data_IF_893730768516
#
_entry.id   IF_893730768516
#
_cell.length_a   1.000
_cell.length_b   1.000
_cell.length_c   1.000
_cell.angle_alpha   90.00
_cell.angle_beta   90.00
_cell.angle_gamma   90.00
#
_symmetry.space_group_name_H-M   'P 1'
#
loop_
_entity.id
_entity.type
_entity.pdbx_description
1 polymer ?
#
# COMPACT_ATOMS: atom_id res chain seq x y z
N UNK A 1 2.82 -29.15 10.93
CA UNK A 1 2.22 -28.59 10.48
C UNK A 1 1.06 -27.43 11.75
N UNK A 2 1.49 -26.62 11.76
CA UNK A 2 0.66 -25.96 12.80
C UNK A 2 0.32 -24.80 12.41
N UNK A 3 -1.36 -24.67 11.53
CA UNK A 3 -1.83 -23.24 11.53
C UNK A 3 -1.29 -22.42 12.30
N UNK A 4 -0.72 -21.77 12.88
CA UNK A 4 -1.06 -20.56 13.56
C UNK A 4 -1.93 -19.33 13.45
N UNK A 5 -2.72 -19.05 14.49
CA UNK A 5 -3.60 -17.67 13.79
C UNK A 5 -3.20 -16.74 13.41
N UNK A 6 -2.01 -15.99 13.26
CA UNK A 6 -1.54 -15.10 12.05
C UNK A 6 -1.05 -15.66 10.81
N UNK A 7 -1.30 -17.36 10.63
CA UNK A 7 -1.32 -17.20 9.11
C UNK A 7 -2.73 -16.84 8.47
N UNK A 8 -3.86 -16.83 9.40
CA UNK A 8 -5.03 -16.95 9.30
C UNK A 8 -5.07 -15.18 8.70
N UNK A 9 -4.69 -14.27 9.26
CA UNK A 9 -4.43 -12.87 9.14
C UNK A 9 -4.02 -12.26 8.03
N UNK A 10 -2.73 -13.22 7.94
CA UNK A 10 -2.17 -12.70 6.57
C UNK A 10 -2.54 -13.33 5.57
N UNK A 11 -3.77 -14.17 5.09
CA UNK A 11 -3.92 -14.60 4.05
C UNK A 11 -5.47 -13.76 4.14
N UNK A 12 -5.99 -13.35 4.97
CA UNK A 12 -7.23 -12.33 5.17
C UNK A 12 -6.59 -10.66 4.89
N UNK A 13 -5.82 -10.63 5.14
CA UNK A 13 -4.80 -9.05 4.75
C UNK A 13 -4.31 -9.10 3.30
N UNK A 14 -4.10 -9.97 2.72
CA UNK A 14 -3.44 -10.74 1.60
C UNK A 14 -4.47 -10.75 0.55
N UNK A 15 -5.52 -11.02 1.21
CA UNK A 15 -7.06 -11.51 -0.08
C UNK A 15 -7.71 -10.14 0.17
N UNK A 16 -8.07 -9.25 1.24
CA UNK A 16 -8.35 -7.90 1.13
C UNK A 16 -7.89 -7.25 0.26
N UNK A 17 -5.95 -7.16 0.61
CA UNK A 17 -5.32 -6.08 -0.40
C UNK A 17 -5.12 -6.52 -1.98
N UNK A 18 -5.53 -7.77 -2.00
CA UNK A 18 -5.76 -8.23 -3.62
C UNK A 18 -6.95 -7.75 -4.19
N UNK A 19 -7.81 -7.87 -3.23
CA UNK A 19 -9.41 -7.47 -4.04
C UNK A 19 -8.83 -5.96 -4.24
N UNK A 20 -8.77 -5.30 -3.27
CA UNK A 20 -8.67 -3.44 -3.14
C UNK A 20 -7.43 -3.49 -4.76
N UNK A 21 -6.69 -4.18 -4.67
CA UNK A 21 -5.77 -3.85 -5.95
C UNK A 21 -6.14 -3.94 -7.53
N UNK A 22 -7.11 -5.18 -7.35
CA UNK A 22 -8.03 -5.68 -8.58
C UNK A 22 -8.77 -4.69 -9.52
N UNK A 23 -9.69 -3.82 -8.82
CA UNK A 23 -10.52 -3.06 -8.95
C UNK A 23 -9.85 -1.52 -9.77
N UNK A 24 -8.88 -1.49 -9.46
CA UNK A 24 -8.40 0.48 -10.12
C UNK A 24 -7.25 -0.10 -10.91
N UNK A 25 -6.70 -1.67 -10.69
CA UNK A 25 -5.45 -2.35 -11.68
C UNK A 25 -6.19 -2.58 -13.27
N UNK A 26 -7.31 -3.42 -13.14
CA UNK A 26 -8.49 -3.56 -14.28
C UNK A 26 -8.92 -2.30 -14.94
N UNK A 27 -9.48 -1.12 -14.29
CA UNK A 27 -9.70 0.04 -14.43
C UNK A 27 -8.93 0.82 -15.39
N UNK A 28 -7.39 0.64 -15.11
CA UNK A 28 -6.39 1.41 -15.37
C UNK A 28 -5.82 0.89 -16.73
N UNK A 29 -5.71 -0.80 -16.83
CA UNK A 29 -5.41 -2.09 -17.71
C UNK A 29 -6.15 -0.91 -19.07
N UNK A 30 -7.82 -0.97 -18.84
CA UNK A 30 -8.72 -1.36 -19.58
C UNK A 30 -8.80 0.62 -20.51
N UNK A 31 -8.51 1.75 -19.41
CA UNK A 31 -8.08 2.68 -20.19
C UNK A 31 -6.55 3.17 -20.39
N UNK A 32 -5.88 2.35 -21.10
CA UNK A 32 -4.69 1.86 -21.55
C UNK A 32 -3.57 3.41 -21.04
N UNK A 33 -4.02 3.60 -19.75
CA UNK A 33 -3.02 4.29 -18.94
C UNK A 33 -2.05 3.30 -17.70
N UNK A 34 -1.46 2.52 -18.74
CA UNK A 34 -0.56 1.48 -18.08
C UNK A 34 0.72 2.07 -17.62
N UNK A 35 1.19 3.50 -17.87
CA UNK A 35 2.24 4.37 -16.99
C UNK A 35 1.54 5.11 -15.78
N UNK A 36 0.75 4.94 -15.38
CA UNK A 36 -0.03 5.47 -13.45
C UNK A 36 0.76 4.69 -12.59
N UNK A 37 0.60 3.40 -12.79
CA UNK A 37 1.18 2.30 -11.53
C UNK A 37 2.80 2.95 -10.87
N UNK A 38 3.32 3.14 -12.49
CA UNK A 38 4.72 3.76 -11.97
C UNK A 38 4.52 5.32 -11.68
N UNK A 39 4.16 6.26 -11.81
CA UNK A 39 4.24 7.11 -11.65
C UNK A 39 3.79 7.30 -10.10
N UNK A 40 2.60 6.25 -9.34
CA UNK A 40 1.93 6.38 -7.90
C UNK A 40 3.70 6.19 -7.35
N UNK A 41 4.06 4.83 -8.10
CA UNK A 41 4.97 4.49 -6.62
C UNK A 41 6.00 5.26 -6.83
N UNK A 42 6.29 6.49 -7.58
CA UNK A 42 7.57 7.69 -8.13
C UNK A 42 7.05 8.55 -7.19
N UNK A 43 5.71 8.91 -6.54
CA UNK A 43 4.99 10.07 -6.11
C UNK A 43 4.82 9.25 -4.59
N UNK A 44 5.00 8.08 -4.15
CA UNK A 44 4.76 7.40 -2.67
C UNK A 44 6.13 7.32 -1.75
N UNK A 45 6.77 6.67 -2.65
CA UNK A 45 8.38 6.22 -2.06
C UNK A 45 8.69 7.51 -1.32
N UNK A 46 8.78 8.56 -2.28
CA UNK A 46 9.32 9.57 -1.02
C UNK A 46 8.81 10.30 -0.09
N UNK A 47 7.30 10.20 -0.46
CA UNK A 47 6.35 10.39 0.65
C UNK A 47 6.53 9.86 1.88
N UNK A 48 6.75 8.34 1.95
CA UNK A 48 6.94 7.41 2.88
C UNK A 48 7.92 7.43 3.47
N UNK A 49 9.33 8.06 2.67
CA UNK A 49 10.05 8.38 3.15
C UNK A 49 10.52 9.62 3.64
N UNK A 50 10.00 11.02 3.98
CA UNK A 50 9.91 12.00 4.98
C UNK A 50 9.04 11.58 6.14
N UNK A 51 8.00 10.95 6.18
CA UNK A 51 7.01 10.07 6.73
C UNK A 51 7.83 9.30 8.17
N UNK A 52 8.61 8.75 7.37
CA UNK A 52 9.41 7.86 8.18
C UNK A 52 10.74 8.79 8.49
N UNK A 53 11.43 9.45 8.24
CA UNK A 53 12.04 10.71 8.68
C UNK A 53 11.62 11.59 10.01
N UNK A 54 10.47 11.50 9.96
CA UNK A 54 9.63 12.80 11.07
C UNK A 54 9.02 11.37 12.27
N UNK A 55 9.05 10.80 11.57
CA UNK A 55 8.08 10.35 12.69
C UNK A 55 9.00 9.75 13.74
N UNK A 56 10.53 9.02 13.69
CA UNK A 56 11.70 8.98 14.36
C UNK A 56 11.45 7.64 15.09
N UNK A 57 10.06 6.86 14.79
CA UNK A 57 9.72 5.82 15.59
C UNK A 57 8.55 5.28 14.97
N UNK A 58 8.94 3.34 14.76
CA UNK A 58 7.82 2.60 14.02
C UNK A 58 6.85 2.45 14.87
N UNK A 59 5.83 4.19 14.91
CA UNK A 59 4.32 4.02 15.39
C UNK A 59 3.35 4.18 14.04
N UNK A 60 2.52 3.06 14.35
CA UNK A 60 1.65 3.00 12.97
C UNK A 60 1.04 4.28 12.30
N UNK A 61 0.82 5.00 13.12
CA UNK A 61 -0.23 6.42 13.03
C UNK A 61 0.40 7.10 12.00
N UNK A 62 1.55 7.57 12.70
CA UNK A 62 2.37 8.83 11.77
C UNK A 62 2.66 8.29 10.63
N UNK A 63 2.71 7.27 9.93
CA UNK A 63 2.99 6.92 9.02
C UNK A 63 2.08 6.76 8.19
N UNK A 64 0.81 6.32 8.53
CA UNK A 64 -0.59 6.32 7.67
C UNK A 64 -0.78 7.59 7.45
N UNK A 65 -0.87 8.64 8.22
CA UNK A 65 -0.90 10.10 8.10
C UNK A 65 0.19 10.64 6.75
N UNK A 66 1.10 10.28 7.04
CA UNK A 66 2.28 10.70 6.04
C UNK A 66 2.16 9.98 4.18
N UNK A 67 1.77 8.61 4.41
CA UNK A 67 1.06 8.27 3.44
C UNK A 67 -0.15 8.36 2.51
N UNK A 68 -1.19 9.07 3.60
CA UNK A 68 -2.30 9.54 3.07
C UNK A 68 -2.63 11.20 2.57
N UNK A 69 -1.18 12.33 3.37
CA UNK A 69 -1.06 13.55 2.65
C UNK A 69 -0.24 13.03 1.39
N UNK A 70 0.62 12.26 1.33
CA UNK A 70 1.65 12.33 -0.18
C UNK A 70 1.16 11.42 -1.39
N UNK A 71 0.38 10.47 -0.84
CA UNK A 71 -0.25 9.81 -2.23
C UNK A 71 -1.21 10.45 -2.56
#
# INVERSE_FOLDING_TARGET
MDWTANDFHIILVGGLCAMACALPGTFLLLRRMSMMGDAISHAVLPGLAIAFLISGSRTNIWMFLGAALAG
#
